data_IF_392898700814
#
_entry.id   IF_392898700814
#
_cell.length_a   1.000
_cell.length_b   1.000
_cell.length_c   1.000
_cell.angle_alpha   90.00
_cell.angle_beta   90.00
_cell.angle_gamma   90.00
#
_symmetry.space_group_name_H-M   'P 1'
#
loop_
_entity.id
_entity.type
_entity.pdbx_description
1 polymer ?
#
# COMPACT_ATOMS: atom_id res chain seq x y z
N UNK A 1 -31.82 3.64 17.06
CA UNK A 1 -32.10 4.80 15.58
C UNK A 1 -31.06 4.68 14.50
N UNK A 2 -31.33 4.02 13.14
CA UNK A 2 -30.18 4.13 12.38
C UNK A 2 -30.92 4.79 10.95
N UNK A 3 -31.49 5.22 11.29
CA UNK A 3 -32.37 5.75 9.74
C UNK A 3 -31.52 6.84 9.59
N UNK A 4 -31.08 7.41 8.62
CA UNK A 4 -31.01 8.85 8.55
C UNK A 4 -31.90 9.35 8.63
N UNK A 5 -31.83 10.84 8.97
CA UNK A 5 -32.97 11.95 9.27
C UNK A 5 -33.49 12.49 7.29
N UNK A 6 -34.54 11.76 7.26
CA UNK A 6 -35.30 12.09 6.14
C UNK A 6 -35.49 13.64 6.37
N UNK A 7 -34.87 14.48 5.63
CA UNK A 7 -35.41 15.91 4.89
C UNK A 7 -36.80 15.30 4.25
N UNK A 8 -37.83 16.10 4.16
CA UNK A 8 -39.20 16.11 3.70
C UNK A 8 -39.03 16.40 2.59
N UNK A 9 -38.26 16.82 1.97
CA UNK A 9 -38.13 17.04 0.18
C UNK A 9 -37.39 15.97 -0.23
N UNK A 10 -37.10 15.12 0.13
CA UNK A 10 -36.46 13.54 -0.25
C UNK A 10 -37.44 12.25 -0.51
N UNK A 11 -38.93 12.86 0.11
CA UNK A 11 -39.75 11.63 -0.03
C UNK A 11 -39.69 11.49 -1.58
N UNK A 12 -40.17 12.11 -2.75
CA UNK A 12 -40.57 11.45 -3.84
C UNK A 12 -39.16 11.74 -4.99
N UNK A 13 -37.91 11.51 -4.48
CA UNK A 13 -36.99 11.53 -5.28
C UNK A 13 -36.69 10.26 -5.89
N UNK A 14 -35.99 9.92 -7.22
CA UNK A 14 -36.19 8.64 -8.07
C UNK A 14 -35.03 8.17 -7.58
N UNK A 15 -34.66 6.88 -7.67
CA UNK A 15 -33.07 6.40 -7.95
C UNK A 15 -32.52 7.28 -8.49
N UNK A 16 -32.97 7.45 -9.67
CA UNK A 16 -31.48 8.94 -10.61
C UNK A 16 -31.33 9.84 -9.85
N UNK A 17 -32.57 10.77 -9.48
CA UNK A 17 -32.12 12.10 -8.47
C UNK A 17 -31.06 12.01 -7.26
N UNK A 18 -31.34 10.26 -6.30
CA UNK A 18 -30.70 10.51 -5.47
C UNK A 18 -29.09 10.73 -6.09
N UNK A 19 -28.93 9.50 -7.00
CA UNK A 19 -28.15 9.34 -7.93
C UNK A 19 -26.93 10.49 -8.03
N UNK A 20 -27.91 11.13 -9.03
CA UNK A 20 -27.25 12.65 -9.33
C UNK A 20 -26.98 13.59 -7.93
N UNK A 21 -27.71 13.98 -7.08
CA UNK A 21 -27.38 14.44 -5.88
C UNK A 21 -26.40 13.99 -5.17
N UNK A 22 -25.90 13.16 -5.06
CA UNK A 22 -25.02 12.31 -4.14
C UNK A 22 -23.30 12.32 -5.26
N UNK A 23 -23.58 12.15 -6.22
CA UNK A 23 -22.15 12.89 -7.84
C UNK A 23 -22.54 14.11 -7.14
N UNK A 24 -23.03 14.78 -7.57
CA UNK A 24 -22.74 16.36 -7.60
C UNK A 24 -21.75 16.24 -6.17
N UNK A 25 -22.31 15.93 -5.23
CA UNK A 25 -21.93 16.50 -2.87
C UNK A 25 -20.31 15.46 -3.45
N UNK A 26 -20.31 14.00 -4.31
CA UNK A 26 -19.15 13.68 -4.75
C UNK A 26 -17.91 14.77 -5.20
N UNK A 27 -18.52 15.45 -5.95
CA UNK A 27 -17.18 16.03 -7.38
C UNK A 27 -16.76 17.22 -6.36
N UNK A 28 -17.51 17.79 -5.37
CA UNK A 28 -17.97 18.95 -5.01
C UNK A 28 -16.86 18.83 -3.73
N UNK A 29 -16.44 17.07 -3.41
CA UNK A 29 -15.54 16.98 -2.07
C UNK A 29 -16.38 16.60 -0.89
N UNK A 30 -17.62 17.24 -0.78
CA UNK A 30 -18.46 16.94 -0.02
C UNK A 30 -18.59 15.02 0.50
N UNK A 31 -17.55 14.22 0.88
CA UNK A 31 -17.97 12.95 0.91
C UNK A 31 -18.79 12.77 1.76
N UNK A 32 -19.13 12.93 2.85
CA UNK A 32 -19.81 12.95 3.74
C UNK A 32 -21.49 12.79 3.69
N UNK A 33 -21.87 13.90 2.87
CA UNK A 33 -22.90 14.26 2.49
C UNK A 33 -22.89 13.03 0.68
N UNK A 34 -22.49 12.88 0.17
CA UNK A 34 -22.49 11.91 -1.00
C UNK A 34 -22.78 10.58 -0.23
N UNK A 35 -21.86 10.27 0.83
CA UNK A 35 -22.02 8.83 1.50
C UNK A 35 -23.83 8.57 1.99
N UNK A 36 -24.09 9.83 2.87
CA UNK A 36 -25.60 9.87 2.96
C UNK A 36 -26.64 9.88 2.19
N UNK A 37 -26.44 10.42 0.82
CA UNK A 37 -27.43 10.32 -0.26
C UNK A 37 -27.46 8.67 -0.96
N UNK A 38 -26.12 8.12 -0.75
CA UNK A 38 -26.13 7.06 -1.92
C UNK A 38 -26.19 5.87 -0.48
N UNK A 39 -26.31 6.10 0.81
CA UNK A 39 -27.19 5.19 1.81
C UNK A 39 -28.35 5.79 1.74
N UNK A 40 -29.83 6.35 1.73
CA UNK A 40 -30.32 6.71 1.25
C UNK A 40 -30.95 5.72 -0.35
N UNK A 41 -30.19 5.94 -0.83
CA UNK A 41 -30.36 5.67 -2.49
C UNK A 41 -30.90 4.05 -2.47
N UNK A 42 -29.33 3.27 -1.54
CA UNK A 42 -29.63 2.15 -1.49
C UNK A 42 -30.34 1.13 -0.43
N UNK A 43 -30.78 2.32 0.36
CA UNK A 43 -32.30 1.58 1.21
C UNK A 43 -33.77 1.85 1.15
N UNK A 44 -33.68 2.62 -0.34
CA UNK A 44 -34.77 2.82 -0.56
C UNK A 44 -34.96 2.18 -2.59
N UNK A 45 -34.13 1.89 -2.99
CA UNK A 45 -33.66 1.16 -4.48
C UNK A 45 -32.77 0.47 -3.93
N UNK A 46 -32.62 -1.05 -3.41
CA UNK A 46 -31.34 -1.82 -3.50
C UNK A 46 -31.11 -2.57 -4.38
N UNK A 47 -31.99 -2.13 -5.32
CA UNK A 47 -31.93 -3.48 -6.65
C UNK A 47 -31.25 -2.13 -8.07
N UNK A 48 -30.80 -3.22 -8.84
CA UNK A 48 -30.26 -2.79 -10.27
C UNK A 48 -29.28 -2.07 -10.23
N UNK A 49 -28.75 -1.40 -12.05
CA UNK A 49 -27.59 -1.03 -12.05
C UNK A 49 -26.90 0.64 -11.40
N UNK A 50 -28.25 1.22 -10.93
CA UNK A 50 -28.09 2.76 -10.72
C UNK A 50 -27.50 2.41 -8.55
N UNK A 51 -28.23 1.34 -8.39
CA UNK A 51 -27.67 0.52 -6.38
C UNK A 51 -26.44 -0.06 -6.82
N UNK A 52 -26.14 -0.69 -7.66
CA UNK A 52 -24.52 -1.32 -7.88
C UNK A 52 -23.43 -0.20 -8.21
N UNK A 53 -23.55 1.01 -8.58
CA UNK A 53 -23.13 1.73 -8.99
C UNK A 53 -22.69 2.80 -7.96
N UNK A 54 -24.23 3.05 -6.89
CA UNK A 54 -23.96 3.59 -5.76
C UNK A 54 -22.92 3.07 -4.90
N UNK A 55 -23.41 1.92 -4.76
CA UNK A 55 -22.56 0.51 -4.05
C UNK A 55 -21.35 1.19 -3.81
N UNK A 56 -20.59 0.88 -5.09
CA UNK A 56 -19.17 1.28 -5.58
C UNK A 56 -18.62 2.36 -5.40
N UNK A 57 -19.26 3.70 -5.63
CA UNK A 57 -18.92 5.09 -4.89
C UNK A 57 -19.24 5.71 -4.06
N UNK A 58 -19.65 4.74 -2.91
CA UNK A 58 -19.69 5.03 -1.44
C UNK A 58 -18.02 4.26 -1.09
N UNK A 59 -17.52 2.95 -1.53
CA UNK A 59 -16.81 2.70 -1.22
C UNK A 59 -15.71 4.00 -1.81
N UNK A 60 -15.30 4.40 -2.65
CA UNK A 60 -14.55 5.47 -3.09
C UNK A 60 -15.32 7.21 -2.57
N UNK A 61 -16.17 7.10 -1.89
CA UNK A 61 -16.36 8.06 -0.98
C UNK A 61 -15.79 8.03 0.50
N UNK A 62 -15.93 6.79 0.61
CA UNK A 62 -15.72 6.80 2.34
C UNK A 62 -13.81 6.75 1.93
N UNK A 63 -13.07 6.16 1.00
CA UNK A 63 -11.86 6.55 0.78
C UNK A 63 -11.42 7.95 0.86
N UNK A 64 -12.29 8.95 0.07
CA UNK A 64 -11.77 10.33 -0.06
C UNK A 64 -12.27 10.55 1.16
N UNK A 65 -12.65 10.06 2.35
CA UNK A 65 -13.27 11.05 3.54
C UNK A 65 -12.76 10.60 4.92
N UNK A 66 -11.20 9.93 3.92
CA UNK A 66 -10.51 9.46 5.03
C UNK A 66 -10.72 8.23 5.89
N UNK A 67 -11.66 7.48 5.23
CA UNK A 67 -12.43 6.58 6.18
C UNK A 67 -12.23 5.24 5.94
N UNK A 68 -10.45 4.57 5.91
CA UNK A 68 -10.25 3.47 5.20
C UNK A 68 -10.99 2.15 5.72
N UNK A 69 -11.32 1.93 7.00
CA UNK A 69 -12.37 0.39 7.81
C UNK A 69 -13.50 0.99 6.87
N UNK A 70 -14.34 1.74 7.02
CA UNK A 70 -15.46 1.85 6.28
C UNK A 70 -15.49 1.45 4.37
N UNK A 71 -14.25 2.10 4.10
CA UNK A 71 -14.17 2.43 2.27
C UNK A 71 -14.03 0.18 1.89
N UNK A 72 -12.71 -0.10 2.73
CA UNK A 72 -12.85 -1.61 2.62
C UNK A 72 -14.07 -2.10 3.07
N UNK A 73 -14.88 -1.89 4.16
CA UNK A 73 -15.89 -3.02 4.09
C UNK A 73 -17.02 -2.57 3.16
N UNK A 74 -17.09 -1.60 2.33
CA UNK A 74 -17.82 -1.54 1.38
C UNK A 74 -17.56 -2.07 -0.09
N UNK A 75 -15.94 -2.10 -0.05
CA UNK A 75 -15.57 -2.67 -1.14
C UNK A 75 -15.94 -4.36 -1.65
N UNK A 76 -15.34 -4.89 0.05
CA UNK A 76 -15.82 -6.03 0.22
C UNK A 76 -17.14 -6.65 0.14
N UNK A 77 -18.35 -6.01 0.26
CA UNK A 77 -19.23 -5.97 0.11
C UNK A 77 -19.72 -5.62 -1.09
N UNK A 78 -18.91 -5.18 -2.31
CA UNK A 78 -19.41 -4.66 -3.76
C UNK A 78 -18.86 -5.99 -4.43
N UNK A 79 -18.02 -6.57 -3.77
CA UNK A 79 -16.93 -7.95 -4.58
C UNK A 79 -17.97 -9.37 -4.05
N UNK A 80 -18.33 -9.18 -3.16
CA UNK A 80 -19.17 -10.50 -2.65
C UNK A 80 -20.53 -10.41 -3.58
N UNK A 81 -20.84 -9.15 -3.56
CA UNK A 81 -22.18 -9.57 -4.10
C UNK A 81 -22.96 -9.35 -5.36
N UNK A 82 -21.40 -8.55 -5.96
CA UNK A 82 -21.51 -8.31 -7.39
C UNK A 82 -19.98 -9.18 -8.14
N UNK A 83 -19.37 -10.23 -7.96
CA UNK A 83 -18.27 -10.84 -8.34
C UNK A 83 -17.96 -10.59 -9.73
N UNK A 84 -19.11 -10.55 -10.80
CA UNK A 84 -19.18 -10.59 -12.20
C UNK A 84 -19.27 -9.23 -12.33
N UNK A 85 -19.56 -8.12 -11.90
CA UNK A 85 -19.70 -6.78 -12.37
C UNK A 85 -18.30 -6.46 -13.31
N UNK A 86 -18.87 -5.61 -13.77
CA UNK A 86 -17.86 -4.84 -14.99
C UNK A 86 -16.60 -3.93 -14.46
N UNK A 87 -17.29 -3.62 -13.30
CA UNK A 87 -15.95 -2.66 -12.72
C UNK A 87 -15.43 -3.14 -10.86
N UNK A 88 -15.85 -4.53 -10.78
CA UNK A 88 -15.41 -5.46 -9.73
C UNK A 88 -13.87 -5.15 -9.58
N UNK A 89 -12.84 -4.49 -10.63
CA UNK A 89 -11.54 -4.45 -10.06
C UNK A 89 -11.20 -3.06 -9.79
N UNK A 90 -12.29 -2.37 -9.83
CA UNK A 90 -12.32 -0.55 -9.00
C UNK A 90 -12.47 -1.30 -7.84
N UNK A 91 -13.38 -2.10 -7.98
CA UNK A 91 -13.58 -2.14 -5.91
C UNK A 91 -11.96 -2.77 -5.19
N UNK A 92 -11.92 -3.96 -5.94
CA UNK A 92 -10.01 -4.13 -5.75
C UNK A 92 -9.37 -3.24 -5.16
N UNK A 93 -9.31 -2.16 -6.24
CA UNK A 93 -8.29 -1.35 -6.67
C UNK A 93 -8.52 0.01 -5.09
N UNK A 94 -10.09 0.25 -4.91
CA UNK A 94 -9.98 0.98 -3.81
C UNK A 94 -9.58 0.01 -2.19
N UNK A 95 -9.81 -1.29 -1.94
CA UNK A 95 -9.41 -2.23 -1.29
C UNK A 95 -7.93 -1.63 -1.22
N UNK A 96 -7.37 -1.59 -1.97
CA UNK A 96 -5.56 -1.50 -1.85
C UNK A 96 -5.64 -0.45 -1.71
N UNK A 97 -6.14 0.66 -1.89
CA UNK A 97 -5.51 1.84 -1.76
C UNK A 97 -6.06 2.54 -0.37
N UNK A 98 -7.12 2.10 0.20
CA UNK A 98 -7.51 2.39 1.51
C UNK A 98 -6.37 2.11 2.52
N UNK A 99 -5.84 0.80 2.60
CA UNK A 99 -4.59 0.67 3.37
C UNK A 99 -3.40 1.14 2.71
N UNK A 100 -3.16 1.98 1.66
CA UNK A 100 -2.27 2.40 1.04
C UNK A 100 -1.79 3.69 1.54
N UNK A 101 -0.56 3.78 2.76
CA UNK A 101 -0.10 5.05 3.35
C UNK A 101 0.71 5.60 2.78
N UNK A 102 0.57 6.80 1.43
CA UNK A 102 2.00 7.37 1.09
C UNK A 102 2.34 8.36 1.48
N UNK A 103 2.63 9.06 2.82
CA UNK A 103 2.88 9.78 3.46
C UNK A 103 3.97 8.73 4.28
N UNK A 104 4.11 7.26 4.13
CA UNK A 104 5.01 6.65 4.99
C UNK A 104 6.31 6.85 3.99
N UNK A 105 6.18 6.56 2.49
CA UNK A 105 7.22 7.06 2.12
C UNK A 105 7.86 8.39 1.95
N UNK A 106 6.91 9.57 1.86
CA UNK A 106 7.47 10.68 1.32
C UNK A 106 7.93 10.82 2.67
N UNK A 107 7.52 10.78 4.24
CA UNK A 107 7.79 11.54 5.39
C UNK A 107 9.60 10.89 5.53
N UNK A 108 9.11 9.15 5.80
CA UNK A 108 10.36 8.36 5.45
C UNK A 108 11.74 9.11 4.87
N UNK A 109 11.59 9.19 3.83
CA UNK A 109 12.24 9.86 2.89
C UNK A 109 12.92 11.51 3.27
N UNK A 110 12.39 12.29 3.71
CA UNK A 110 12.27 13.56 4.10
C UNK A 110 12.53 13.09 5.56
N UNK A 111 12.23 12.70 6.68
CA UNK A 111 12.99 12.58 7.76
C UNK A 111 14.71 12.01 7.99
N UNK A 112 15.10 12.73 7.31
CA UNK A 112 16.72 12.19 7.26
C UNK A 112 17.12 12.36 9.04
N UNK A 113 16.37 12.38 10.11
CA UNK A 113 16.64 12.53 11.35
C UNK A 113 16.61 11.53 12.17
N UNK A 114 16.82 12.02 14.12
CA UNK A 114 17.39 10.91 14.43
C UNK A 114 15.88 10.66 15.15
N UNK A 115 14.40 10.75 15.37
CA UNK A 115 13.41 10.57 15.60
C UNK A 115 12.72 9.43 14.40
N UNK A 116 13.37 8.20 14.34
CA UNK A 116 13.37 7.41 13.99
C UNK A 116 11.83 6.52 14.52
N UNK A 117 10.73 6.83 14.35
CA UNK A 117 9.35 6.29 14.54
C UNK A 117 9.66 4.80 13.88
N UNK A 118 10.06 4.10 14.57
CA UNK A 118 9.71 2.54 14.34
C UNK A 118 8.23 2.42 13.77
N UNK A 119 7.90 1.57 12.86
CA UNK A 119 6.73 1.56 12.09
C UNK A 119 5.98 0.70 13.41
N UNK A 120 4.60 1.81 13.18
CA UNK A 120 4.02 0.91 14.41
C UNK A 120 3.18 -0.43 13.89
N UNK A 121 3.27 -1.18 14.91
CA UNK A 121 2.58 -2.59 14.44
C UNK A 121 1.17 -2.43 13.50
N UNK A 122 0.61 -1.57 13.57
CA UNK A 122 -1.08 -1.12 12.86
C UNK A 122 -0.20 -0.97 11.54
N UNK A 123 0.93 0.04 10.95
CA UNK A 123 1.22 0.39 9.99
C UNK A 123 1.90 -0.48 8.99
N UNK A 124 2.86 -1.46 9.52
CA UNK A 124 3.17 -2.72 9.02
C UNK A 124 2.45 -3.70 8.32
N UNK A 125 1.02 -3.91 9.58
CA UNK A 125 0.04 -4.71 9.15
C UNK A 125 -0.77 -4.10 7.76
N UNK A 126 -1.02 -2.27 7.90
CA UNK A 126 -1.66 -1.87 6.71
C UNK A 126 -0.90 -1.76 5.53
N UNK A 127 0.30 -1.60 5.72
CA UNK A 127 0.73 -1.81 4.67
C UNK A 127 1.10 -3.31 4.05
N UNK A 128 1.29 -4.48 4.67
CA UNK A 128 1.05 -5.70 4.24
C UNK A 128 -0.27 -5.69 3.49
N UNK A 129 -1.71 -5.50 4.09
CA UNK A 129 -2.62 -5.78 3.62
C UNK A 129 -3.03 -5.18 2.43
N UNK A 130 -2.30 -3.90 2.35
CA UNK A 130 -2.60 -3.08 1.01
C UNK A 130 -1.88 -3.92 -0.11
N UNK A 131 -0.46 -4.37 0.18
CA UNK A 131 0.13 -5.34 -1.19
C UNK A 131 -0.40 -6.48 -1.16
N UNK A 132 -1.21 -6.83 -0.57
CA UNK A 132 -2.01 -8.20 -0.82
C UNK A 132 -2.94 -8.26 -1.36
N UNK A 133 -3.85 -6.95 -0.93
CA UNK A 133 -4.95 -6.57 -2.05
C UNK A 133 -4.68 -5.73 -3.48
N UNK A 134 -3.71 -5.05 -3.30
CA UNK A 134 -3.47 -4.78 -5.00
C UNK A 134 -2.65 -6.36 -5.74
N UNK A 135 -2.23 -7.35 -5.15
CA UNK A 135 -1.49 -8.29 -5.54
C UNK A 135 -3.11 -8.83 -6.57
N UNK A 136 -4.02 -9.15 -5.27
CA UNK A 136 -4.94 -10.20 -5.70
C UNK A 136 -5.90 -9.26 -6.93
N UNK A 137 -5.77 -7.92 -7.05
CA UNK A 137 -5.81 -7.16 -8.25
C UNK A 137 -5.34 -7.35 -9.36
N UNK A 138 -3.97 -7.51 -9.35
CA UNK A 138 -3.00 -7.43 -10.13
C UNK A 138 -3.10 -9.26 -10.89
N UNK A 139 -3.28 -9.85 -10.09
CA UNK A 139 -3.63 -11.28 -10.53
C UNK A 139 -4.80 -11.88 -11.23
N UNK A 140 -5.99 -11.37 -10.41
CA UNK A 140 -7.04 -11.49 -11.15
C UNK A 140 -8.18 -10.25 -11.95
N UNK A 141 -7.25 -9.34 -12.78
CA UNK A 141 -7.49 -8.54 -13.72
C UNK A 141 -6.44 -7.73 -13.86
N UNK A 142 -5.43 -9.31 -14.81
CA UNK A 142 -4.30 -8.20 -15.29
C UNK A 142 -4.13 -7.01 -16.03
N UNK A 143 -5.42 -7.15 -17.29
CA UNK A 143 -5.90 -6.37 -18.08
C UNK A 143 -6.82 -4.94 -17.62
N UNK A 144 -6.95 -4.82 -16.57
CA UNK A 144 -7.43 -3.79 -15.44
C UNK A 144 -6.82 -2.40 -15.53
N UNK A 145 -7.26 -1.40 -16.18
CA UNK A 145 -6.55 -0.24 -16.10
C UNK A 145 -5.81 0.08 -14.85
N UNK A 146 -6.43 -0.13 -13.84
CA UNK A 146 -5.49 -0.07 -12.35
C UNK A 146 -4.72 -1.16 -12.49
N UNK A 147 -4.48 -1.94 -12.93
CA UNK A 147 -3.14 -2.84 -12.83
C UNK A 147 -2.13 -2.42 -13.00
N UNK A 148 -1.66 -1.40 -14.04
CA UNK A 148 -0.31 -0.60 -13.81
C UNK A 148 0.19 -0.13 -12.40
N UNK A 149 -1.44 1.16 -12.06
CA UNK A 149 -0.64 1.92 -10.77
C UNK A 149 -0.08 0.59 -9.53
N UNK A 150 -1.36 -0.28 -9.74
CA UNK A 150 -1.30 -1.21 -8.39
C UNK A 150 0.10 -1.51 -8.49
N UNK A 151 0.78 -2.15 -9.57
CA UNK A 151 1.65 -2.94 -9.77
C UNK A 151 2.99 -2.10 -9.22
N UNK A 152 2.81 -0.58 -9.29
CA UNK A 152 3.74 0.47 -8.65
C UNK A 152 3.62 0.40 -7.22
N UNK A 153 3.21 0.62 -7.12
CA UNK A 153 2.20 0.59 -5.28
C UNK A 153 2.88 -0.45 -4.77
N UNK A 154 2.74 -1.72 -4.78
CA UNK A 154 3.31 -2.38 -4.30
C UNK A 154 4.89 -2.95 -4.76
N UNK A 155 5.15 -2.68 -5.64
CA UNK A 155 6.90 -1.93 -5.97
C UNK A 155 7.28 -1.21 -4.80
N UNK A 156 7.11 -0.03 -4.42
CA UNK A 156 6.52 0.97 -3.60
C UNK A 156 6.96 0.25 -2.20
N UNK A 157 5.89 -0.53 -1.65
CA UNK A 157 5.42 -1.24 -0.37
C UNK A 157 6.90 -1.75 -0.22
N UNK A 158 6.88 -2.93 -0.81
CA UNK A 158 8.38 -3.62 -1.19
C UNK A 158 9.80 -3.23 -0.70
N UNK A 159 10.28 -1.63 -1.53
CA UNK A 159 11.41 -1.29 -1.71
C UNK A 159 10.96 -0.32 -0.28
N UNK A 160 10.28 -0.15 0.29
CA UNK A 160 9.79 0.69 1.88
C UNK A 160 10.22 -0.04 2.79
N UNK A 161 9.34 -2.03 2.87
CA UNK A 161 10.60 -2.61 3.52
C UNK A 161 11.95 -2.97 3.55
N UNK A 162 12.48 -3.42 2.52
CA UNK A 162 13.48 -3.80 1.95
C UNK A 162 14.57 -2.63 2.49
N UNK A 163 14.26 -1.33 2.51
CA UNK A 163 15.09 -0.07 2.93
C UNK A 163 14.83 -0.01 4.52
N UNK A 164 13.80 0.00 4.96
CA UNK A 164 14.02 -0.46 6.59
C UNK A 164 15.10 -1.27 6.95
N UNK A 165 15.06 -2.49 6.77
CA UNK A 165 15.54 -3.38 6.97
C UNK A 165 17.47 -2.89 6.81
N UNK A 166 17.54 -1.95 5.44
CA UNK A 166 18.46 -1.27 5.16
C UNK A 166 19.15 -0.17 6.44
N UNK A 167 18.41 0.31 7.20
CA UNK A 167 18.43 1.37 7.93
C UNK A 167 19.05 0.53 9.41
N UNK A 168 18.19 -0.29 9.65
CA UNK A 168 18.55 -1.30 10.64
C UNK A 168 20.11 -1.89 10.49
N UNK A 169 20.14 -2.09 9.46
CA UNK A 169 21.56 -2.57 9.23
C UNK A 169 22.48 -1.86 9.62
N UNK A 170 22.65 -0.75 9.09
CA UNK A 170 23.23 0.74 9.54
C UNK A 170 23.31 0.91 10.39
N UNK A 171 22.16 1.05 11.60
CA UNK A 171 22.44 1.43 12.64
C UNK A 171 23.56 0.23 13.71
N UNK A 172 23.28 -0.84 13.32
CA UNK A 172 23.85 -2.03 13.88
C UNK A 172 25.47 -1.95 13.33
N UNK A 173 25.57 -1.57 12.42
CA UNK A 173 27.08 -1.24 12.18
C UNK A 173 27.73 0.03 12.70
N UNK A 174 27.07 1.13 13.00
CA UNK A 174 27.35 2.54 13.95
C UNK A 174 27.67 1.57 15.29
N UNK A 175 27.42 0.82 15.51
CA UNK A 175 27.47 0.32 17.19
C UNK A 175 28.07 -0.90 17.33
N UNK A 176 28.88 -1.16 16.19
CA UNK A 176 29.60 -2.55 16.31
C UNK A 176 29.22 -3.97 16.50
N UNK A 177 27.89 -4.14 16.12
CA UNK A 177 27.26 -5.43 16.09
C UNK A 177 27.29 -5.69 14.91
N UNK A 178 28.07 -6.31 14.51
CA UNK A 178 28.43 -6.74 12.94
C UNK A 178 27.69 -8.28 12.93
N UNK A 179 27.06 -9.05 13.76
CA UNK A 179 26.56 -10.24 13.38
C UNK A 179 24.79 -9.40 12.90
N UNK A 180 24.79 -8.50 14.05
CA UNK A 180 23.25 -8.38 13.74
C UNK A 180 22.99 -7.85 12.65
N UNK A 181 24.17 -6.73 12.31
CA UNK A 181 24.26 -6.02 10.78
C UNK A 181 24.13 -6.96 9.62
N UNK A 182 25.60 -7.89 9.64
CA UNK A 182 25.44 -9.11 8.41
C UNK A 182 23.44 -9.44 8.72
N UNK A 183 23.14 -10.13 9.46
CA UNK A 183 21.96 -10.74 9.57
C UNK A 183 20.74 -10.16 9.25
N UNK A 184 20.20 -8.57 9.39
CA UNK A 184 19.79 -7.97 8.95
C UNK A 184 19.64 -7.79 7.47
N UNK A 185 21.24 -7.08 7.02
CA UNK A 185 21.59 -6.89 5.24
C UNK A 185 21.14 -8.18 4.46
N UNK A 186 21.39 -9.46 5.11
CA UNK A 186 20.93 -11.39 4.48
C UNK A 186 19.72 -10.71 4.17
N UNK A 187 18.56 -10.67 5.42
CA UNK A 187 17.64 -10.48 5.25
C UNK A 187 16.47 -9.74 4.19
N UNK A 188 17.51 -9.01 4.13
CA UNK A 188 16.82 -8.18 2.65
C UNK A 188 17.48 -8.46 1.69
N UNK A 189 18.47 -9.20 0.94
CA UNK A 189 18.88 -9.52 -0.07
C UNK A 189 17.97 -11.15 -0.29
N UNK A 190 17.80 -11.57 1.18
CA UNK A 190 17.17 -12.89 0.94
C UNK A 190 15.57 -13.03 0.18
N UNK A 191 15.00 -11.37 1.00
CA UNK A 191 13.06 -11.64 1.26
C UNK A 191 12.69 -10.89 -0.12
N UNK A 192 14.12 -9.80 0.11
CA UNK A 192 13.83 -8.75 -1.12
C UNK A 192 14.81 -8.57 -2.30
N UNK A 193 14.94 -9.41 -3.31
CA UNK A 193 16.29 -9.33 -3.97
C UNK A 193 16.52 -8.59 -5.36
N UNK A 194 14.79 -8.14 -5.56
CA UNK A 194 14.79 -7.20 -6.57
C UNK A 194 14.51 -5.56 -6.63
N UNK A 195 14.95 -5.04 -5.24
CA UNK A 195 14.79 -4.20 -4.76
C UNK A 195 16.30 -3.34 -4.75
N UNK A 196 16.50 -1.79 -4.92
CA UNK A 196 17.30 -1.07 -4.97
C UNK A 196 18.01 -1.77 -3.63
N UNK A 197 17.58 -1.78 -2.28
CA UNK A 197 18.08 -2.30 -0.87
C UNK A 197 19.35 -3.24 -1.40
N UNK A 198 19.18 -4.17 -2.23
CA UNK A 198 20.13 -5.03 -2.46
C UNK A 198 21.46 -5.13 -2.70
N UNK A 199 21.38 -3.71 -3.30
CA UNK A 199 23.16 -3.43 -3.92
C UNK A 199 23.91 -3.31 -2.40
N UNK A 200 23.23 -2.00 -1.56
CA UNK A 200 23.57 -1.29 -0.25
C UNK A 200 23.75 -3.00 0.84
N UNK A 201 22.81 -3.63 0.79
CA UNK A 201 22.71 -4.69 1.58
C UNK A 201 24.26 -5.88 1.36
N UNK A 202 24.59 -6.15 0.35
CA UNK A 202 25.73 -6.92 0.05
C UNK A 202 27.14 -6.06 0.53
N UNK A 203 27.10 -4.71 0.24
CA UNK A 203 28.03 -3.73 1.08
C UNK A 203 28.20 -3.76 2.57
N UNK A 204 26.89 -3.74 3.02
CA UNK A 204 26.77 -3.75 4.35
C UNK A 204 27.39 -5.62 4.90
N UNK A 205 26.64 -6.15 4.29
CA UNK A 205 27.48 -7.59 4.19
C UNK A 205 28.64 -8.07 4.46
N UNK A 206 29.63 -7.16 3.09
CA UNK A 206 30.92 -7.35 2.81
C UNK A 206 31.86 -6.82 4.59
N UNK A 207 31.43 -5.58 4.70
CA UNK A 207 32.29 -4.92 5.56
C UNK A 207 31.65 -5.51 6.57
N UNK A 208 30.73 -6.45 7.26
CA UNK A 208 29.97 -6.65 8.29
C UNK A 208 31.27 -7.65 8.45
N UNK A 209 31.13 -8.77 7.65
CA UNK A 209 32.08 -9.91 7.44
C UNK A 209 33.80 -10.21 7.31
N UNK A 210 34.01 -8.75 7.24
CA UNK A 210 35.54 -8.30 7.39
C UNK A 210 35.72 -7.65 8.28
N UNK A 211 34.55 -7.38 9.41
CA UNK A 211 35.06 -7.02 10.70
C UNK A 211 35.21 -7.79 11.70
N UNK A 212 34.61 -9.20 11.00
CA UNK A 212 33.77 -10.26 11.86
C UNK A 212 35.52 -11.10 11.79
N UNK A 213 36.40 -10.81 10.61
CA UNK A 213 37.01 -11.82 10.27
C UNK A 213 36.90 -13.18 9.59
N UNK A 214 35.07 -12.93 8.70
CA UNK A 214 34.60 -14.18 8.22
C UNK A 214 34.98 -14.04 6.80
N UNK A 215 36.08 -14.21 6.19
CA UNK A 215 36.47 -14.12 4.95
C UNK A 215 36.18 -14.84 3.88
N UNK A 216 35.47 -15.87 4.12
CA UNK A 216 35.14 -16.23 2.85
C UNK A 216 33.96 -16.22 2.70
N UNK A 217 33.25 -15.44 3.57
CA UNK A 217 31.55 -14.93 3.71
C UNK A 217 31.44 -13.80 2.86
N UNK A 218 32.23 -13.27 3.07
CA UNK A 218 33.02 -11.62 3.20
C UNK A 218 32.84 -12.21 1.05
N UNK A 219 33.97 -12.45 0.75
CA UNK A 219 34.13 -12.93 -0.48
C UNK A 219 33.24 -13.66 -1.63
N UNK A 220 32.23 -14.79 -0.88
CA UNK A 220 30.99 -14.91 -1.77
C UNK A 220 30.11 -13.83 -1.91
N UNK A 221 29.65 -12.63 -0.48
CA UNK A 221 29.20 -11.55 -0.81
C UNK A 221 29.71 -10.83 -2.14
N UNK A 222 30.97 -10.15 -1.76
CA UNK A 222 31.90 -9.39 -2.80
C UNK A 222 31.56 -10.36 -4.38
N UNK A 223 31.65 -11.19 -4.71
CA UNK A 223 31.18 -12.33 -5.96
C UNK A 223 29.97 -11.77 -6.71
N UNK A 224 28.91 -11.86 -4.94
CA UNK A 224 27.58 -11.77 -5.93
C UNK A 224 27.15 -9.90 -6.33
N UNK A 225 28.17 -9.42 -5.22
CA UNK A 225 28.26 -8.17 -5.86
C UNK A 225 28.46 -7.83 -6.99
N UNK A 226 30.09 -8.11 -7.65
CA UNK A 226 29.98 -7.66 -8.96
C UNK A 226 29.77 -8.48 -10.09
N UNK A 227 29.18 -9.36 -9.87
CA UNK A 227 28.06 -10.24 -10.93
C UNK A 227 26.72 -9.79 -11.26
N UNK A 228 26.10 -8.91 -10.15
CA UNK A 228 24.81 -8.22 -10.44
C UNK A 228 24.84 -6.34 -9.83
N UNK A 229 25.88 -6.25 -9.96
CA UNK A 229 25.97 -5.09 -9.84
C UNK A 229 27.47 -4.68 -10.06
N UNK A 230 27.72 -4.33 -11.24
CA UNK A 230 29.42 -4.33 -11.87
C UNK A 230 29.66 -2.73 -11.92
N UNK A 231 28.33 -1.87 -12.08
CA UNK A 231 29.03 -0.78 -11.87
C UNK A 231 28.57 0.08 -10.76
N UNK A 232 28.32 -0.48 -9.29
CA UNK A 232 27.97 -0.02 -7.89
C UNK A 232 29.40 0.98 -7.63
N UNK A 233 28.91 1.84 -7.00
CA UNK A 233 29.89 2.72 -6.37
C UNK A 233 30.21 2.43 -4.91
N UNK A 234 29.63 1.10 -4.26
CA UNK A 234 30.30 0.80 -3.08
C UNK A 234 31.50 -0.14 -3.77
N UNK A 235 31.63 -1.06 -5.01
CA UNK A 235 32.87 -1.40 -4.94
C UNK A 235 33.83 -0.48 -5.10
N UNK A 236 33.31 0.68 -5.48
CA UNK A 236 34.85 1.50 -5.51
C UNK A 236 35.66 2.11 -3.92
N UNK A 237 34.34 1.68 -3.16
CA UNK A 237 34.80 1.88 -1.62
C UNK A 237 35.07 0.69 -0.86
N UNK A 238 35.51 -0.44 -1.45
CA UNK A 238 35.56 -1.54 -1.15
C UNK A 238 37.27 -1.56 -0.76
N UNK A 239 37.88 -2.46 0.41
CA UNK A 239 39.42 -2.32 0.59
C UNK A 239 40.18 -2.79 -0.29
#
# INVERSE_FOLDING_TARGET
NLLPDRTEDQQDWSANKFYSEAKEKLNDGNFAAAIKLYGSLEARYPYGRIAQQAQLETAYAHYKNDEPASAIAAADRFIKLHPNHVNVDYAYYIRGLSNFNDSWGMMGFLMKGPLKQDMSERDSKASQESFENFKELVTRFPESKYAADARQRMAYLINAVAMSEIHTARYYMKRKAYIAAANRAQNAVKEYPRTPATEEALYIMIQAYEALEMYDLRDDAERVMRINFPDSHFLKELP
#
